data_IF_742003423847
#
_entry.id   IF_742003423847
#
_cell.length_a   1.000
_cell.length_b   1.000
_cell.length_c   1.000
_cell.angle_alpha   90.00
_cell.angle_beta   90.00
_cell.angle_gamma   90.00
#
_symmetry.space_group_name_H-M   'P 1'
#
loop_
_entity.id
_entity.type
_entity.pdbx_description
1 polymer ?
#
# COMPACT_ATOMS: atom_id res chain seq x y z
N UNK A 1 2.98 6.14 29.41
CA UNK A 1 3.26 4.95 28.95
C UNK A 1 4.97 4.29 28.88
N UNK A 2 5.60 5.23 28.13
CA UNK A 2 6.96 4.81 27.81
C UNK A 2 7.60 4.56 28.64
N UNK A 3 7.49 4.91 30.24
CA UNK A 3 8.27 4.91 30.98
C UNK A 3 7.72 3.45 32.11
N UNK A 4 6.44 2.75 31.68
CA UNK A 4 6.14 1.78 32.34
C UNK A 4 6.69 0.31 32.01
N UNK A 5 7.09 -0.47 33.32
CA UNK A 5 8.10 -1.52 33.34
C UNK A 5 7.47 -2.20 32.43
N UNK A 6 8.01 -3.12 31.26
CA UNK A 6 7.01 -4.48 30.99
C UNK A 6 6.83 -4.01 29.22
N UNK A 7 6.91 -2.38 29.08
CA UNK A 7 6.35 -1.85 28.25
C UNK A 7 7.71 -2.21 26.90
N UNK A 8 7.64 -2.82 26.07
CA UNK A 8 9.05 -2.90 25.21
C UNK A 8 8.11 -1.97 23.61
N UNK A 9 7.83 -1.98 22.98
CA UNK A 9 6.72 -1.70 21.63
C UNK A 9 5.49 -0.31 22.20
N UNK A 10 5.75 0.08 21.35
CA UNK A 10 4.52 1.34 21.19
C UNK A 10 3.99 1.14 19.61
N UNK A 11 2.48 0.96 19.82
CA UNK A 11 1.60 1.25 18.80
C UNK A 11 1.41 2.62 18.68
N UNK A 12 1.61 3.29 17.17
CA UNK A 12 1.27 4.59 16.67
C UNK A 12 -0.34 4.66 15.85
N UNK A 13 -0.96 4.70 16.29
CA UNK A 13 -2.82 5.17 15.60
C UNK A 13 -3.25 6.12 15.96
N UNK A 14 -2.73 7.35 16.15
CA UNK A 14 -3.22 8.86 15.93
C UNK A 14 -3.56 9.32 14.89
N UNK A 15 -3.64 10.62 14.88
CA UNK A 15 -3.95 11.44 13.89
C UNK A 15 -2.35 11.25 13.21
N UNK A 16 -1.86 12.10 11.87
CA UNK A 16 -1.13 11.46 11.17
C UNK A 16 -0.10 12.79 11.49
N UNK A 17 -0.36 14.18 11.78
CA UNK A 17 0.95 15.15 12.68
C UNK A 17 1.99 14.67 13.47
N UNK A 18 0.85 13.68 14.93
CA UNK A 18 1.23 13.10 15.55
C UNK A 18 2.60 12.24 15.67
N UNK A 19 1.96 11.57 14.68
CA UNK A 19 3.30 10.26 14.38
C UNK A 19 4.56 10.37 14.67
N UNK A 20 5.09 11.13 14.44
CA UNK A 20 6.56 11.42 14.75
C UNK A 20 6.93 11.81 16.04
N UNK A 21 6.39 12.72 16.06
CA UNK A 21 6.80 13.35 17.87
C UNK A 21 6.05 12.18 18.44
N UNK A 22 5.44 10.71 18.83
CA UNK A 22 4.96 10.13 19.37
C UNK A 22 6.15 9.13 18.96
N UNK A 23 6.52 8.62 17.89
CA UNK A 23 7.24 7.75 17.62
C UNK A 23 8.46 7.92 18.35
N UNK A 24 9.36 8.85 17.83
CA UNK A 24 11.07 9.45 18.16
C UNK A 24 10.85 9.58 19.80
N UNK A 25 9.54 10.24 20.59
CA UNK A 25 9.65 10.13 21.88
C UNK A 25 9.62 9.07 22.58
N UNK A 26 8.85 7.69 22.06
CA UNK A 26 8.99 5.75 22.10
C UNK A 26 10.45 5.44 21.95
N UNK A 27 11.42 6.17 20.86
CA UNK A 27 12.81 5.34 20.88
C UNK A 27 13.62 5.61 21.87
N UNK A 28 13.26 7.50 21.89
CA UNK A 28 14.29 8.01 22.75
C UNK A 28 14.30 7.19 24.06
N UNK A 29 13.16 7.05 25.11
CA UNK A 29 12.64 6.15 25.85
C UNK A 29 13.42 4.65 26.05
N UNK A 30 13.67 3.91 24.69
CA UNK A 30 14.04 2.79 24.65
C UNK A 30 13.01 1.39 24.35
N UNK A 31 12.04 2.00 23.74
CA UNK A 31 10.87 1.33 23.08
C UNK A 31 10.88 1.44 21.30
N UNK A 32 10.46 0.00 20.96
CA UNK A 32 10.48 -0.08 19.11
C UNK A 32 9.34 0.15 19.07
N UNK A 33 8.66 0.53 17.94
CA UNK A 33 8.25 1.63 17.37
C UNK A 33 7.41 0.80 15.82
N UNK A 34 5.65 0.81 16.32
CA UNK A 34 5.04 -0.02 15.27
C UNK A 34 3.75 1.53 14.92
N UNK A 35 4.02 2.37 13.53
CA UNK A 35 3.32 3.44 13.13
C UNK A 35 2.23 3.11 12.02
N UNK A 36 1.44 3.41 11.97
CA UNK A 36 0.62 3.52 11.11
C UNK A 36 0.62 4.47 10.30
N UNK A 37 -0.10 3.87 8.84
CA UNK A 37 0.77 4.93 7.22
C UNK A 37 -0.64 6.22 7.63
N UNK A 38 -0.26 6.75 6.91
CA UNK A 38 1.61 7.06 6.94
C UNK A 38 2.80 7.38 7.52
N UNK A 39 3.56 7.13 8.09
CA UNK A 39 4.22 6.88 9.08
C UNK A 39 4.81 8.28 9.32
N UNK A 40 5.20 9.35 8.12
CA UNK A 40 5.66 10.96 8.48
C UNK A 40 5.21 11.81 7.44
N UNK A 41 4.94 12.77 7.24
CA UNK A 41 4.40 13.50 6.27
C UNK A 41 5.28 15.11 5.54
N UNK A 42 6.79 14.60 5.78
CA UNK A 42 7.55 15.61 5.69
C UNK A 42 8.98 14.35 4.97
N UNK A 43 9.86 15.31 4.59
CA UNK A 43 11.46 14.54 4.20
C UNK A 43 12.19 15.23 5.64
N UNK A 44 11.52 16.22 6.45
CA UNK A 44 12.40 16.14 7.51
C UNK A 44 12.16 15.05 8.35
N UNK A 45 10.82 14.66 8.69
CA UNK A 45 10.07 13.79 9.79
C UNK A 45 11.09 12.91 9.30
N UNK A 46 10.57 12.19 7.88
CA UNK A 46 11.47 11.06 7.59
C UNK A 46 12.41 10.53 8.29
N UNK A 47 13.45 11.44 7.84
CA UNK A 47 14.82 11.08 8.44
C UNK A 47 14.78 11.62 9.75
N UNK A 48 14.48 12.20 10.80
CA UNK A 48 13.81 12.42 12.01
C UNK A 48 14.04 10.79 12.28
N UNK A 49 12.95 9.99 11.83
CA UNK A 49 12.37 8.91 12.20
C UNK A 49 13.61 8.36 12.06
N UNK A 50 14.35 8.28 10.69
CA UNK A 50 15.66 7.08 10.45
C UNK A 50 16.71 7.31 11.60
N UNK A 51 16.95 8.30 11.60
CA UNK A 51 18.22 9.13 12.12
C UNK A 51 17.90 8.64 14.31
N UNK A 52 16.52 8.79 14.55
CA UNK A 52 16.60 8.43 15.45
C UNK A 52 16.17 7.03 15.90
N UNK A 53 15.79 6.39 15.13
CA UNK A 53 15.76 4.55 15.41
C UNK A 53 17.73 4.36 14.92
N UNK A 54 18.13 4.87 14.30
CA UNK A 54 19.90 4.55 13.97
C UNK A 54 20.42 4.63 15.71
N UNK A 55 20.06 6.17 15.89
CA UNK A 55 21.12 6.33 17.39
C UNK A 55 20.50 5.97 18.55
N UNK A 56 19.06 5.52 18.50
CA UNK A 56 18.78 4.59 19.75
C UNK A 56 19.05 2.86 19.81
N UNK A 57 19.06 2.65 18.79
CA UNK A 57 19.27 0.93 17.85
C UNK A 57 17.45 0.49 18.55
N UNK A 58 16.75 1.17 17.85
CA UNK A 58 15.20 0.82 18.09
C UNK A 58 14.49 0.85 16.95
N UNK A 59 13.71 -0.31 16.74
CA UNK A 59 12.89 -0.93 16.01
C UNK A 59 11.79 0.16 15.59
N UNK A 60 11.90 0.62 14.23
CA UNK A 60 10.34 1.95 13.80
C UNK A 60 10.09 1.35 12.61
N UNK A 61 8.75 0.90 12.53
CA UNK A 61 7.79 0.12 11.05
C UNK A 61 7.24 0.69 11.30
N UNK A 62 6.82 0.87 9.30
CA UNK A 62 5.40 1.56 8.95
C UNK A 62 5.00 0.29 9.04
N UNK A 63 3.91 0.37 9.16
CA UNK A 63 2.58 -1.35 9.02
C UNK A 63 1.74 -0.73 7.89
N UNK A 64 2.45 -0.84 6.70
CA UNK A 64 1.90 -0.93 5.24
C UNK A 64 1.24 -2.46 5.03
N UNK A 65 0.02 -2.51 5.45
CA UNK A 65 -0.57 -3.71 5.58
C UNK A 65 -1.10 -4.25 3.86
N UNK A 66 -0.95 -3.20 3.34
CA UNK A 66 -1.53 -3.97 1.84
C UNK A 66 -0.75 -4.65 0.47
N UNK A 67 0.81 -4.60 1.63
CA UNK A 67 1.66 -5.65 1.13
C UNK A 67 1.33 -7.23 1.78
N UNK A 68 0.52 -7.44 3.20
CA UNK A 68 0.28 -8.88 3.21
C UNK A 68 -0.91 -9.45 3.16
N UNK A 69 -1.45 -8.51 1.84
CA UNK A 69 -2.79 -9.53 1.53
C UNK A 69 -2.10 -10.78 0.31
N UNK A 70 -3.37 -11.44 0.69
CA UNK A 70 -2.81 -13.31 -0.45
C UNK A 70 -2.16 -12.88 -1.35
N UNK A 71 -3.30 -12.01 -2.07
CA UNK A 71 -2.44 -12.07 -3.61
C UNK A 71 -1.12 -11.03 -3.96
N UNK A 72 -1.09 -9.98 -3.43
CA UNK A 72 -0.08 -9.24 -3.54
C UNK A 72 1.21 -10.18 -3.20
N UNK A 73 1.35 -10.85 -2.16
CA UNK A 73 2.34 -11.69 -1.35
C UNK A 73 2.17 -13.12 -2.73
N UNK A 74 1.64 -13.82 -2.91
CA UNK A 74 1.54 -14.33 -3.92
C UNK A 74 2.23 -14.08 -5.48
N UNK A 75 1.67 -13.04 -5.96
CA UNK A 75 2.40 -12.69 -7.19
C UNK A 75 3.95 -11.83 -6.90
N UNK A 76 4.11 -11.36 -5.43
CA UNK A 76 4.95 -10.94 -5.02
C UNK A 76 6.30 -12.40 -5.12
N UNK A 77 6.21 -13.48 -4.76
CA UNK A 77 6.50 -15.10 -4.83
C UNK A 77 6.74 -15.29 -6.50
N UNK A 78 5.90 -15.24 -7.03
CA UNK A 78 5.67 -15.15 -8.27
C UNK A 78 6.65 -14.68 -9.31
N UNK A 79 6.77 -13.49 -9.33
CA UNK A 79 8.06 -12.09 -9.40
C UNK A 79 9.13 -12.66 -8.90
N UNK A 80 9.74 -12.91 -8.14
CA UNK A 80 11.12 -13.49 -7.89
C UNK A 80 11.59 -14.72 -7.71
N UNK A 81 10.36 -15.90 -8.12
CA UNK A 81 10.40 -16.55 -8.62
C UNK A 81 10.77 -16.65 -10.50
N UNK A 82 10.50 -15.37 -10.90
CA UNK A 82 10.78 -15.20 -12.27
C UNK A 82 9.14 -15.70 -13.73
N UNK A 83 8.61 -15.95 -12.39
CA UNK A 83 7.35 -16.60 -13.72
C UNK A 83 6.95 -15.28 -14.12
N UNK A 84 6.87 -14.19 -14.07
CA UNK A 84 6.74 -12.96 -14.86
C UNK A 84 7.37 -12.55 -15.98
N UNK A 85 8.38 -13.20 -15.76
CA UNK A 85 9.84 -12.71 -16.64
C UNK A 85 10.31 -11.36 -16.10
N UNK A 86 10.69 -10.46 -17.06
CA UNK A 86 11.66 -9.15 -16.39
C UNK A 86 10.11 -8.38 -16.17
N UNK A 87 10.16 -7.60 -15.22
CA UNK A 87 8.90 -6.81 -14.43
C UNK A 87 9.22 -5.14 -15.96
N UNK A 88 8.05 -5.04 -16.51
CA UNK A 88 8.48 -3.31 -17.57
C UNK A 88 7.44 -2.32 -16.45
N UNK A 89 6.92 -2.89 -16.14
CA UNK A 89 5.32 -1.62 -15.55
C UNK A 89 4.45 -2.43 -14.58
N UNK A 90 4.53 -1.67 -13.86
CA UNK A 90 3.78 -1.83 -12.03
C UNK A 90 2.60 -0.72 -11.80
N UNK A 91 1.04 -1.10 -11.92
CA UNK A 91 0.30 0.06 -11.73
C UNK A 91 0.05 -0.45 -9.27
N UNK A 92 -0.22 0.93 -8.96
CA UNK A 92 -0.86 0.63 -7.51
C UNK A 92 -1.63 1.96 -7.31
N UNK A 93 -2.97 1.34 -6.40
CA UNK A 93 -4.03 2.84 -6.26
C UNK A 93 -4.36 2.64 -4.72
N UNK A 94 -4.93 3.78 -4.83
CA UNK A 94 -6.04 4.09 -3.42
C UNK A 94 -7.44 4.64 -3.92
N UNK A 95 -8.33 3.82 -3.93
CA UNK A 95 -9.63 4.16 -4.73
C UNK A 95 -10.76 3.94 -4.32
N UNK A 96 -11.12 5.25 -3.46
CA UNK A 96 -12.42 4.62 -3.17
C UNK A 96 -13.35 5.63 -2.27
N UNK A 97 -14.48 6.31 -2.02
CA UNK A 97 -15.15 7.06 -1.23
C UNK A 97 -14.50 6.41 0.12
N UNK A 98 -14.49 7.47 1.01
CA UNK A 98 -13.57 6.91 2.56
C UNK A 98 -14.78 7.63 3.12
N UNK A 99 -16.16 8.03 2.65
CA UNK A 99 -17.42 7.76 4.00
C UNK A 99 -17.47 9.14 5.14
N UNK A 100 -17.26 8.28 6.23
CA UNK A 100 -17.54 8.83 7.79
C UNK A 100 -16.04 8.28 7.98
N UNK A 101 -15.06 7.95 7.66
CA UNK A 101 -13.83 8.08 7.63
C UNK A 101 -12.48 9.95 7.72
N UNK A 102 -14.25 10.48 7.28
CA UNK A 102 -13.55 11.93 6.90
C UNK A 102 -13.31 12.35 8.28
N UNK A 103 -12.43 12.60 8.87
CA UNK A 103 -12.48 13.37 10.30
C UNK A 103 -11.92 14.77 10.10
N UNK A 104 -12.14 15.39 10.97
CA UNK A 104 -12.31 16.81 10.48
C UNK A 104 -10.31 17.25 10.65
N UNK A 105 -9.51 16.28 11.26
CA UNK A 105 -7.89 16.51 10.97
C UNK A 105 -7.73 16.08 9.85
N UNK A 106 -7.94 15.17 8.71
CA UNK A 106 -8.04 14.31 7.53
C UNK A 106 -8.54 15.85 6.34
N UNK A 107 -9.40 16.23 6.82
CA UNK A 107 -10.20 17.26 6.00
C UNK A 107 -9.61 18.56 5.84
N UNK A 108 -8.96 18.91 6.96
CA UNK A 108 -7.93 20.46 7.02
C UNK A 108 -6.76 20.08 6.38
N UNK A 109 -5.81 18.44 6.82
CA UNK A 109 -4.65 18.19 5.75
C UNK A 109 -4.67 18.32 4.36
N UNK A 110 -6.10 17.86 3.76
CA UNK A 110 -6.14 17.81 2.56
C UNK A 110 -6.78 19.10 2.22
N UNK A 111 -7.29 19.97 2.65
CA UNK A 111 -7.48 21.15 2.28
C UNK A 111 -6.17 22.24 2.54
N UNK A 112 -4.83 21.62 3.14
CA UNK A 112 -4.01 22.34 2.86
C UNK A 112 -2.80 21.37 1.99
N UNK A 113 -2.89 20.46 1.72
CA UNK A 113 -2.25 19.92 0.65
C UNK A 113 -2.90 19.19 -0.47
N UNK A 114 -1.36 19.23 -1.28
CA UNK A 114 -1.82 18.83 -3.17
C UNK A 114 -1.56 17.65 -3.23
N UNK A 115 -1.81 17.09 -3.66
CA UNK A 115 -1.32 15.49 -4.28
C UNK A 115 -1.60 14.42 -3.94
N UNK A 116 -1.00 13.43 -4.32
CA UNK A 116 -1.22 12.26 -3.13
C UNK A 116 -0.97 12.19 -1.67
N UNK A 117 -1.75 12.33 -0.85
CA UNK A 117 -1.77 12.60 0.58
C UNK A 117 -1.48 11.17 1.51
N UNK A 118 -1.75 10.35 0.52
CA UNK A 118 -1.85 9.13 1.30
C UNK A 118 -1.45 8.03 0.17
N UNK A 119 -0.03 8.03 0.15
CA UNK A 119 0.30 7.35 -0.95
C UNK A 119 0.68 5.54 -0.63
N UNK A 120 0.85 5.28 0.36
CA UNK A 120 1.70 4.07 1.18
C UNK A 120 1.18 2.80 0.70
N UNK A 121 -0.40 2.62 0.56
CA UNK A 121 -1.35 1.43 0.14
C UNK A 121 -0.78 1.60 -1.34
N UNK A 122 -0.93 2.60 -2.33
CA UNK A 122 -0.02 2.22 -3.41
C UNK A 122 0.85 2.16 -3.91
N UNK A 123 1.86 2.51 -3.17
CA UNK A 123 3.36 2.65 -3.92
C UNK A 123 4.06 1.25 -2.76
N UNK A 124 3.89 0.94 -1.83
CA UNK A 124 4.23 -0.36 -1.00
C UNK A 124 3.93 -1.28 -2.17
N UNK A 125 3.21 -2.41 -2.27
CA UNK A 125 3.22 -3.18 -2.65
C UNK A 125 3.50 -3.46 -3.88
N UNK A 126 3.94 -2.48 -4.64
CA UNK A 126 4.42 -2.02 -6.35
C UNK A 126 5.72 -2.02 -6.12
N UNK A 127 6.45 -1.34 -4.70
CA UNK A 127 7.73 -1.30 -4.52
C UNK A 127 7.85 -1.99 -4.26
N UNK A 128 7.72 -3.06 -3.21
CA UNK A 128 8.24 -4.72 -3.26
C UNK A 128 7.97 -5.39 -4.81
N UNK A 129 7.32 -5.61 -5.46
CA UNK A 129 7.34 -6.20 -6.52
C UNK A 129 8.76 -6.12 -7.46
N UNK A 130 9.38 -4.56 -7.43
CA UNK A 130 10.35 -3.88 -8.35
C UNK A 130 11.33 -3.93 -7.48
N UNK A 131 11.70 -4.81 -5.74
CA UNK A 131 12.65 -4.28 -4.69
C UNK A 131 13.25 -3.04 -5.38
N UNK A 132 12.71 -1.90 -4.94
CA UNK A 132 12.77 -0.67 -4.77
C UNK A 132 13.59 -0.45 -3.06
N UNK A 133 14.68 0.14 -3.34
CA UNK A 133 15.77 0.42 -2.44
C UNK A 133 16.41 -0.88 -2.01
N UNK A 134 16.49 -2.35 -2.85
CA UNK A 134 17.30 -3.56 -3.13
C UNK A 134 18.08 -3.69 -4.30
N UNK A 135 17.57 -4.07 -5.07
CA UNK A 135 18.13 -4.09 -6.40
C UNK A 135 17.94 -2.88 -7.80
N UNK A 136 16.85 -2.26 -7.57
CA UNK A 136 16.30 -1.01 -7.85
C UNK A 136 15.99 0.25 -7.13
N UNK A 137 15.77 1.97 -8.18
CA UNK A 137 15.08 2.49 -6.74
C UNK A 137 14.82 3.24 -8.03
N UNK A 138 13.94 4.67 -7.65
CA UNK A 138 13.49 5.61 -7.90
C UNK A 138 14.11 6.28 -8.84
N UNK A 139 13.77 6.96 -10.05
CA UNK A 139 14.98 7.82 -10.47
C UNK A 139 13.99 9.50 -10.87
N UNK A 140 12.85 9.38 -11.45
CA UNK A 140 12.08 10.36 -10.94
C UNK A 140 10.54 10.54 -11.56
N UNK A 141 10.28 11.49 -11.24
CA UNK A 141 8.12 11.37 -11.45
C UNK A 141 7.63 12.38 -11.77
N UNK A 142 6.37 12.49 -12.87
CA UNK A 142 5.91 13.24 -12.84
C UNK A 142 4.34 12.95 -12.52
N UNK A 143 4.06 14.28 -11.80
CA UNK A 143 2.73 13.82 -10.95
C UNK A 143 1.55 15.09 -11.97
N UNK A 144 0.39 15.13 -11.70
CA UNK A 144 -1.09 15.51 -12.06
C UNK A 144 -2.07 15.31 -10.94
N UNK A 145 -2.80 16.44 -10.85
CA UNK A 145 -3.72 16.16 -9.66
C UNK A 145 -5.00 16.99 -10.54
N UNK A 146 -6.47 16.77 -10.86
CA UNK A 146 -7.29 17.40 -10.79
C UNK A 146 -7.89 18.68 -9.99
N UNK A 147 -8.65 19.38 -10.33
CA UNK A 147 -9.05 20.44 -9.45
C UNK A 147 -9.69 19.48 -8.07
N UNK A 148 -10.62 20.30 -7.55
CA UNK A 148 -10.87 19.56 -6.15
C UNK A 148 -12.86 20.31 -6.47
N UNK A 149 -13.09 19.17 -7.08
CA UNK A 149 -14.61 19.84 -7.88
C UNK A 149 -15.32 19.21 -6.46
N UNK A 150 -15.33 18.45 -5.51
CA UNK A 150 -15.94 17.94 -4.57
C UNK A 150 -15.34 18.61 -2.77
N UNK A 151 -13.91 18.52 -2.64
CA UNK A 151 -13.45 19.40 -1.96
C UNK A 151 -13.70 20.14 -1.14
N UNK A 152 -14.70 21.45 -1.59
CA UNK A 152 -15.13 22.56 -0.77
C UNK A 152 -16.38 22.31 -0.15
N UNK A 153 -17.37 21.41 -0.77
CA UNK A 153 -18.36 20.37 -0.54
C UNK A 153 -18.21 20.06 0.35
N UNK A 154 -17.37 19.06 0.90
CA UNK A 154 -17.27 17.83 1.13
C UNK A 154 -16.70 18.93 2.57
N UNK A 155 -15.80 19.69 2.58
CA UNK A 155 -14.93 20.14 3.86
C UNK A 155 -16.41 20.78 4.37
N UNK A 156 -17.26 21.48 4.06
CA UNK A 156 -18.58 22.11 4.69
C UNK A 156 -19.35 20.96 5.15
N UNK A 157 -19.49 19.77 4.72
CA UNK A 157 -20.44 18.85 5.22
C UNK A 157 -20.01 18.19 6.50
N UNK A 158 -18.27 17.94 6.34
CA UNK A 158 -17.61 17.69 7.68
C UNK A 158 -17.43 18.72 8.84
N UNK A 159 -17.12 19.85 8.25
CA UNK A 159 -16.29 20.83 9.70
C UNK A 159 -17.84 21.87 9.71
N UNK A 160 -18.44 21.32 9.20
CA UNK A 160 -19.78 22.69 9.24
C UNK A 160 -19.71 24.21 8.85
N UNK A 161 -18.60 24.24 8.09
CA UNK A 161 -18.06 25.73 7.72
C UNK A 161 -17.48 25.06 6.42
N UNK A 162 -17.97 26.49 5.77
CA UNK A 162 -17.42 26.48 3.88
C UNK A 162 -15.66 27.19 4.55
N UNK A 163 -15.15 26.53 3.06
CA UNK A 163 -13.90 27.01 3.01
C UNK A 163 -13.74 27.82 1.34
N UNK A 164 -12.75 28.49 1.63
CA UNK A 164 -12.54 29.77 0.01
C UNK A 164 -11.70 28.60 -0.82
N UNK A 165 -11.12 27.85 -0.44
CA UNK A 165 -10.29 27.19 -1.59
C UNK A 165 -9.43 25.76 -0.89
N UNK A 166 -9.53 24.57 -2.01
CA UNK A 166 -8.97 23.34 -1.11
C UNK A 166 -8.26 22.62 -2.34
N UNK A 167 -6.65 22.51 -1.58
CA UNK A 167 -5.61 22.20 -2.51
C UNK A 167 -5.56 20.56 -2.87
N UNK A 168 -6.31 19.71 -2.38
CA UNK A 168 -6.02 18.46 -2.79
C UNK A 168 -7.50 17.97 -3.91
N UNK A 169 -6.87 17.56 -4.97
CA UNK A 169 -7.37 17.32 -6.20
C UNK A 169 -8.18 15.97 -5.99
N UNK A 170 -9.34 15.96 -6.93
CA UNK A 170 -10.16 14.72 -6.36
C UNK A 170 -9.30 13.57 -7.14
N UNK A 171 -8.53 13.25 -7.89
CA UNK A 171 -7.95 12.15 -8.44
C UNK A 171 -6.54 12.98 -8.83
N UNK A 172 -5.06 11.83 -8.09
CA UNK A 172 -3.95 12.54 -8.23
C UNK A 172 -3.75 11.11 -9.23
N UNK A 173 -2.54 10.92 -9.93
CA UNK A 173 -2.32 10.37 -10.99
C UNK A 173 -0.29 11.05 -10.93
N UNK A 174 0.52 9.80 -10.76
CA UNK A 174 1.89 9.52 -10.60
C UNK A 174 2.34 8.81 -11.11
N UNK A 175 3.32 9.48 -12.69
CA UNK A 175 4.26 8.05 -13.53
C UNK A 175 5.68 8.22 -12.88
N UNK A 176 5.98 6.99 -12.17
CA UNK A 176 7.69 6.91 -11.74
C UNK A 176 8.33 6.15 -12.68
N UNK A 177 9.42 6.43 -12.86
CA UNK A 177 10.30 5.61 -13.41
C UNK A 177 11.94 5.42 -12.86
N UNK A 178 12.17 4.33 -13.04
CA UNK A 178 12.91 3.27 -12.30
C UNK A 178 14.56 3.64 -12.39
N UNK A 179 15.46 3.59 -12.36
CA UNK A 179 16.99 3.59 -12.66
C UNK A 179 16.88 2.28 -13.91
N UNK A 180 16.56 0.86 -13.67
CA UNK A 180 16.50 -0.14 -14.47
C UNK A 180 16.08 0.31 -15.67
N UNK A 181 14.67 1.79 -15.64
CA UNK A 181 13.78 1.28 -16.72
C UNK A 181 12.37 1.23 -16.25
N UNK A 182 11.82 0.57 -15.78
CA UNK A 182 10.62 0.13 -15.19
C UNK A 182 9.99 1.18 -15.26
N UNK A 183 8.66 1.34 -15.23
CA UNK A 183 7.82 2.64 -14.52
C UNK A 183 6.60 1.81 -13.57
N UNK A 184 6.02 3.02 -13.19
CA UNK A 184 4.69 2.78 -11.91
C UNK A 184 4.05 3.72 -12.27
N UNK A 185 2.72 3.31 -12.00
CA UNK A 185 1.74 4.61 -11.96
C UNK A 185 1.12 4.27 -10.88
N UNK A 186 0.49 5.41 -10.10
CA UNK A 186 0.46 5.80 -8.46
C UNK A 186 -0.80 6.57 -8.86
N UNK A 187 -1.88 5.97 -8.48
CA UNK A 187 -3.46 6.67 -8.51
C UNK A 187 -3.92 6.73 -6.49
N UNK A 188 -4.31 7.71 -6.75
CA UNK A 188 -5.25 8.54 -5.49
C UNK A 188 -6.51 9.28 -6.04
N UNK A 189 -7.71 8.22 -5.28
CA UNK A 189 -9.06 9.28 -5.56
C UNK A 189 -9.87 8.60 -4.15
N UNK A 190 -9.85 9.64 -3.40
CA UNK A 190 -11.02 9.20 -1.99
C UNK A 190 -12.25 9.92 -1.95
N UNK A 191 -12.49 10.59 -2.88
CA UNK A 191 -13.82 11.63 -2.78
C UNK A 191 -14.69 11.34 -3.82
N UNK A 192 -14.31 10.79 -4.85
CA UNK A 192 -15.49 10.45 -5.94
C UNK A 192 -16.05 9.28 -5.55
N UNK A 193 -17.14 8.69 -6.32
CA UNK A 193 -18.01 7.60 -5.87
C UNK A 193 -17.63 6.91 -6.55
N UNK A 194 -16.57 5.65 -6.44
CA UNK A 194 -16.00 4.65 -7.54
C UNK A 194 -16.03 3.70 -6.66
N UNK A 195 -16.00 2.20 -6.89
CA UNK A 195 -15.38 0.51 -6.34
C UNK A 195 -14.62 0.74 -5.96
N UNK A 196 -14.30 0.35 -4.78
CA UNK A 196 -12.90 -0.02 -3.82
C UNK A 196 -11.97 -0.18 -4.91
N UNK A 197 -10.56 0.23 -5.11
CA UNK A 197 -9.54 -0.80 -5.72
C UNK A 197 -8.38 -0.03 -5.36
N UNK A 198 -7.26 -0.76 -4.93
CA UNK A 198 -5.73 -0.71 -5.04
C UNK A 198 -5.19 -0.65 -6.19
N UNK A 199 -5.80 -0.86 -7.46
CA UNK A 199 -5.23 -0.98 -8.90
C UNK A 199 -4.47 -2.25 -8.30
N UNK A 200 -3.31 -2.80 -8.01
CA UNK A 200 -2.38 -3.82 -7.74
C UNK A 200 -2.33 -4.92 -9.11
N UNK A 201 -1.87 -4.16 -10.01
CA UNK A 201 -1.15 -4.97 -11.27
C UNK A 201 0.31 -4.65 -11.59
N UNK A 202 0.79 -5.98 -12.19
CA UNK A 202 2.38 -6.37 -12.58
C UNK A 202 2.18 -6.88 -13.94
N UNK A 203 2.78 -6.02 -14.83
CA UNK A 203 3.54 -6.02 -16.38
C UNK A 203 4.76 -6.72 -16.41
N UNK A 204 4.88 -8.32 -16.55
CA UNK A 204 5.96 -8.60 -17.27
C UNK A 204 6.59 -9.09 -18.76
N UNK A 205 7.92 -9.86 -19.28
CA UNK A 205 7.55 -9.80 -20.43
C UNK A 205 7.08 -11.48 -20.50
N UNK A 206 6.86 -12.21 -19.48
CA UNK A 206 6.02 -13.74 -19.60
C UNK A 206 4.80 -13.35 -18.83
N UNK A 207 4.60 -12.89 -18.17
CA UNK A 207 3.22 -12.60 -17.84
C UNK A 207 2.87 -11.82 -17.12
N UNK A 208 1.51 -11.32 -16.64
CA UNK A 208 0.53 -10.67 -16.19
C UNK A 208 -0.23 -10.83 -15.09
N UNK A 209 -0.63 -9.99 -14.43
CA UNK A 209 -1.07 -9.76 -12.59
C UNK A 209 -2.01 -8.73 -12.19
N UNK A 210 -3.22 -8.77 -12.12
CA UNK A 210 -3.80 -7.95 -11.83
C UNK A 210 -5.00 -8.46 -10.48
N UNK A 211 -5.03 -7.44 -10.10
CA UNK A 211 -6.24 -8.14 -8.58
C UNK A 211 -7.44 -7.19 -9.04
N UNK A 212 -7.88 -5.85 -9.13
CA UNK A 212 -9.17 -5.24 -9.47
C UNK A 212 -8.87 -5.13 -11.09
N UNK A 213 -10.60 -5.06 -11.30
CA UNK A 213 -11.87 -5.56 -10.11
C UNK A 213 -12.27 -6.41 -10.24
N UNK A 214 -11.39 -7.80 -10.40
CA UNK A 214 -11.25 -9.09 -10.80
C UNK A 214 -10.11 -9.82 -10.75
N UNK A 215 -9.37 -10.72 -9.76
CA UNK A 215 -8.33 -11.15 -10.26
C UNK A 215 -8.06 -11.46 -11.37
N UNK A 216 -7.06 -11.31 -12.50
CA UNK A 216 -6.55 -11.94 -13.41
C UNK A 216 -5.09 -11.63 -13.71
N UNK A 217 -4.64 -13.48 -14.48
CA UNK A 217 -3.60 -13.37 -14.32
C UNK A 217 -3.29 -14.02 -15.72
N UNK A 218 -2.44 -13.66 -16.37
CA UNK A 218 -1.62 -14.33 -17.51
C UNK A 218 -0.72 -14.79 -17.93
N UNK A 219 -0.11 -15.91 -18.12
CA UNK A 219 1.34 -16.63 -18.36
C UNK A 219 1.38 -16.84 -20.17
N UNK A 220 2.75 -16.77 -20.30
CA UNK A 220 3.53 -17.31 -21.77
C UNK A 220 2.93 -18.78 -21.59
N UNK A 221 2.97 -19.69 -22.59
CA UNK A 221 2.69 -20.96 -22.52
C UNK A 221 4.38 -22.08 -22.26
N UNK A 222 5.36 -20.90 -21.84
CA UNK A 222 6.53 -21.57 -21.29
C UNK A 222 6.02 -21.68 -19.46
N UNK A 223 6.22 -20.40 -19.37
CA UNK A 223 6.03 -20.45 -17.76
C UNK A 223 4.86 -20.92 -17.42
N UNK A 224 3.74 -21.25 -18.12
CA UNK A 224 2.57 -21.79 -17.43
C UNK A 224 2.86 -23.44 -17.25
N UNK A 225 3.49 -23.71 -18.29
CA UNK A 225 4.17 -25.33 -18.15
C UNK A 225 4.87 -25.63 -17.19
N UNK A 226 5.81 -24.43 -16.55
CA UNK A 226 7.03 -24.82 -15.49
C UNK A 226 5.86 -24.88 -14.03
N UNK A 227 4.56 -24.35 -13.90
CA UNK A 227 3.94 -24.49 -13.16
C UNK A 227 2.81 -25.40 -13.10
N UNK A 228 2.69 -26.37 -13.71
CA UNK A 228 2.05 -27.52 -14.60
C UNK A 228 0.06 -27.02 -15.17
N UNK A 229 0.48 -25.44 -15.75
CA UNK A 229 -0.98 -24.74 -16.03
C UNK A 229 -0.86 -25.39 -17.73
N UNK A 230 -1.96 -26.03 -18.04
CA UNK A 230 -1.87 -25.83 -19.61
C UNK A 230 -3.09 -25.04 -20.02
N UNK A 231 -2.19 -24.33 -21.11
CA UNK A 231 -3.04 -22.74 -21.47
C UNK A 231 -3.53 -23.22 -23.05
N UNK A 232 -4.25 -23.01 -23.39
CA UNK A 232 -5.27 -23.10 -24.36
C UNK A 232 -4.49 -21.85 -26.01
N UNK A 233 -5.30 -20.99 -25.33
CA UNK A 233 -4.59 -19.61 -26.12
C UNK A 233 -3.90 -18.80 -24.89
N UNK A 234 -2.87 -18.06 -25.35
CA UNK A 234 -1.93 -17.05 -24.85
C UNK A 234 -2.31 -15.83 -24.92
N UNK A 235 -3.47 -15.28 -25.30
CA UNK A 235 -3.97 -14.52 -25.46
C UNK A 235 -5.51 -14.31 -24.28
N UNK A 236 -5.68 -15.65 -23.95
CA UNK A 236 -6.71 -15.16 -23.16
C UNK A 236 -6.10 -15.52 -21.43
N UNK A 237 -6.58 -14.88 -20.62
CA UNK A 237 -6.30 -15.01 -19.11
C UNK A 237 -6.53 -16.29 -18.58
N UNK A 238 -5.81 -16.39 -17.52
CA UNK A 238 -6.17 -17.64 -16.54
C UNK A 238 -7.94 -17.88 -16.14
N UNK A 239 -8.14 -19.17 -15.95
CA UNK A 239 -9.44 -19.32 -15.14
C UNK A 239 -9.34 -19.13 -14.16
N UNK A 240 -10.24 -18.92 -13.47
CA UNK A 240 -10.36 -18.58 -11.78
C UNK A 240 -9.73 -20.07 -10.76
N UNK A 241 -9.95 -21.03 -11.43
CA UNK A 241 -9.24 -22.21 -10.92
C UNK A 241 -7.78 -22.05 -11.13
N UNK A 242 -7.09 -21.67 -11.90
CA UNK A 242 -5.70 -22.12 -12.54
C UNK A 242 -5.11 -20.81 -11.52
N UNK A 243 -6.02 -19.48 -11.45
CA UNK A 243 -5.57 -18.43 -10.73
C UNK A 243 -5.63 -19.00 -9.03
N UNK A 244 -6.78 -19.88 -8.76
CA UNK A 244 -6.48 -20.57 -7.13
C UNK A 244 -5.09 -21.06 -6.93
N UNK A 245 -5.21 -22.02 -7.80
CA UNK A 245 -3.90 -22.97 -7.77
C UNK A 245 -2.84 -22.27 -7.63
N UNK A 246 -2.19 -20.99 -8.78
CA UNK A 246 -1.36 -19.87 -8.05
C UNK A 246 -1.10 -19.84 -6.78
N UNK A 247 -2.49 -18.80 -6.69
CA UNK A 247 -2.43 -18.35 -5.33
C UNK A 247 -1.92 -19.57 -4.09
N UNK A 248 -2.51 -20.39 -4.00
CA UNK A 248 -2.11 -21.54 -3.30
C UNK A 248 -0.92 -22.11 -3.46
N UNK A 249 -0.27 -21.84 -4.16
CA UNK A 249 1.27 -22.50 -3.80
C UNK A 249 2.04 -21.56 -3.84
N UNK A 250 1.87 -20.00 -4.25
CA UNK A 250 2.89 -19.05 -4.01
C UNK A 250 2.50 -17.80 -2.18
N UNK A 251 1.10 -18.43 -2.28
CA UNK A 251 0.89 -17.49 -1.15
C UNK A 251 1.93 -17.93 0.08
N UNK A 252 1.57 -17.40 1.33
CA UNK A 252 2.12 -18.05 2.13
C UNK A 252 1.15 -18.73 3.06
N UNK A 253 1.67 -20.03 3.33
CA UNK A 253 0.69 -21.19 4.46
C UNK A 253 0.84 -19.82 5.89
N UNK A 254 -0.20 -19.86 6.48
CA UNK A 254 -0.24 -19.60 7.67
C UNK A 254 -0.67 -20.61 8.39
N UNK A 255 -0.85 -20.92 9.81
CA UNK A 255 -1.56 -21.44 10.60
C UNK A 255 -3.24 -21.82 10.73
N UNK A 256 -4.00 -22.38 10.39
CA UNK A 256 -5.36 -22.66 10.53
C UNK A 256 -6.23 -21.62 11.31
N UNK A 257 -5.87 -21.39 12.51
CA UNK A 257 -6.34 -20.94 13.96
C UNK A 257 -5.96 -18.85 13.25
N UNK A 258 -4.80 -18.78 12.62
CA UNK A 258 -4.35 -17.48 11.94
C UNK A 258 -5.70 -17.29 10.79
N UNK A 259 -5.61 -18.21 9.81
CA UNK A 259 -6.33 -18.10 8.79
C UNK A 259 -7.92 -17.76 9.09
N UNK A 260 -8.17 -18.95 10.20
CA UNK A 260 -9.97 -17.92 10.80
C UNK A 260 -10.20 -17.24 11.38
N UNK A 261 -9.18 -16.60 12.18
CA UNK A 261 -9.43 -15.21 12.87
C UNK A 261 -8.98 -14.00 11.80
N UNK A 262 -8.45 -13.94 11.04
CA UNK A 262 -8.67 -13.42 9.40
C UNK A 262 -9.68 -13.27 9.01
N UNK A 263 -10.27 -14.39 8.78
CA UNK A 263 -11.62 -14.26 8.05
C UNK A 263 -12.89 -13.56 9.14
N UNK A 264 -12.87 -13.76 10.23
CA UNK A 264 -13.58 -13.27 11.46
C UNK A 264 -13.38 -11.41 11.68
N UNK A 265 -11.99 -11.09 11.37
CA UNK A 265 -11.99 -9.70 10.86
C UNK A 265 -12.03 -8.92 9.57
N UNK A 266 -12.19 -9.82 8.36
CA UNK A 266 -12.21 -9.47 7.15
C UNK A 266 -13.73 -8.10 6.66
N UNK A 267 -14.77 -7.99 7.67
CA UNK A 267 -15.03 -6.70 7.53
C UNK A 267 -14.53 -5.80 7.71
N UNK A 268 -13.26 -5.57 8.23
CA UNK A 268 -12.53 -4.65 8.87
C UNK A 268 -11.23 -4.62 8.34
N UNK A 269 -10.70 -5.45 6.56
CA UNK A 269 -9.14 -5.24 6.54
C UNK A 269 -8.89 -6.62 5.64
N UNK A 270 -9.59 -7.95 6.52
CA UNK A 270 -9.11 -9.21 6.35
C UNK A 270 -7.63 -9.34 7.00
N UNK A 271 -7.20 -10.45 5.97
CA UNK A 271 -6.06 -11.48 6.68
C UNK A 271 -4.69 -9.49 6.47
N UNK A 272 -4.71 -8.72 5.67
CA UNK A 272 -3.71 -7.59 5.53
C UNK A 272 -3.81 -6.92 7.15
N UNK A 273 -5.44 -6.97 7.50
CA UNK A 273 -5.40 -6.14 9.19
C UNK A 273 -4.64 -7.09 10.18
N UNK A 274 -4.68 -8.07 10.20
CA UNK A 274 -4.69 -9.45 11.15
C UNK A 274 -2.94 -9.21 10.88
N UNK A 275 -2.34 -9.20 10.01
CA UNK A 275 -0.73 -9.19 9.77
C UNK A 275 0.06 -7.98 10.58
N UNK A 276 -0.56 -7.07 10.39
CA UNK A 276 0.05 -5.58 10.86
C UNK A 276 -0.31 -6.04 12.77
N UNK A 277 -0.97 -6.82 12.95
CA UNK A 277 -1.47 -6.78 14.55
C UNK A 277 -0.42 -8.21 14.86
N UNK A 278 -0.13 -8.83 13.66
CA UNK A 278 0.79 -10.27 14.42
C UNK A 278 2.26 -9.53 14.06
N UNK A 279 2.43 -8.25 13.34
CA UNK A 279 3.97 -7.40 13.54
C UNK A 279 4.38 -6.47 14.25
N UNK A 280 3.65 -5.83 15.30
CA UNK A 280 3.34 -5.20 15.49
C UNK A 280 3.43 -5.45 17.49
#
# INVERSE_FOLDING_TARGET
LCQQQGVNLVYVCTDWMSHVPIAIHAMEQGRSVAVEVPAALTLKDIWALIDTAEQTRQHCMMLENAVYDRFEMAVCQMVHEGLLGELVHVEGGYAHPIGDRWTPWRMEYSRLNAGDVYPTHSIGPVCRLLDIHRTDRMHYLTAMQTNAFLGTEMYQAVMGKACDSFANGDQTSTMIRTVKGKTMLIQHNVMTPRPYSRMFQAVGTAGYAAKYPVPEMQLSPEMAAKVGIEVEDDKLPLNASQIETLLNYYAPSFPSETITLAKELDARGGMSYFMDLRLA
#
